data_IF_101550494275
#
_entry.id   IF_101550494275
#
_cell.length_a   1.000
_cell.length_b   1.000
_cell.length_c   1.000
_cell.angle_alpha   90.00
_cell.angle_beta   90.00
_cell.angle_gamma   90.00
#
_symmetry.space_group_name_H-M   'P 1'
#
loop_
_entity.id
_entity.type
_entity.pdbx_description
1 polymer ?
#
# COMPACT_ATOMS: atom_id res chain seq x y z
N UNK A 1 7.68 -15.29 6.91
CA UNK A 1 6.13 -15.13 6.97
C UNK A 1 5.78 -15.88 8.45
N UNK A 2 6.01 -17.41 8.01
CA UNK A 2 5.49 -18.56 9.04
C UNK A 2 6.82 -18.68 10.10
N UNK A 3 7.75 -18.11 9.56
CA UNK A 3 8.38 -18.80 10.97
C UNK A 3 9.02 -17.31 12.29
N UNK A 4 8.29 -15.94 11.59
CA UNK A 4 8.15 -14.86 12.51
C UNK A 4 6.84 -15.28 13.56
N UNK A 5 5.64 -15.45 12.98
CA UNK A 5 4.60 -15.71 13.95
C UNK A 5 5.01 -16.32 14.87
N UNK A 6 5.97 -17.72 14.66
CA UNK A 6 6.24 -19.12 15.90
C UNK A 6 6.90 -17.88 16.92
N UNK A 7 8.76 -17.50 15.93
CA UNK A 7 8.91 -16.87 17.14
C UNK A 7 8.31 -15.64 17.99
N UNK A 8 7.15 -14.88 17.47
CA UNK A 8 6.48 -14.15 18.33
C UNK A 8 5.33 -14.65 19.43
N UNK A 9 5.00 -15.99 18.98
CA UNK A 9 4.03 -16.66 19.68
C UNK A 9 4.89 -17.46 21.16
N UNK A 10 5.89 -17.77 20.44
CA UNK A 10 6.76 -18.81 21.47
C UNK A 10 7.69 -17.86 22.50
N UNK A 11 7.42 -16.53 22.52
CA UNK A 11 8.01 -15.58 23.39
C UNK A 11 7.11 -15.12 24.60
N UNK A 12 5.99 -14.79 24.51
CA UNK A 12 4.75 -14.79 24.79
C UNK A 12 4.20 -15.77 25.59
N UNK A 13 4.10 -17.05 25.30
CA UNK A 13 4.00 -18.02 26.26
C UNK A 13 4.88 -18.25 27.24
N UNK A 14 6.50 -18.50 27.07
CA UNK A 14 7.42 -18.40 27.27
C UNK A 14 7.31 -17.71 29.09
N UNK A 15 7.07 -16.33 28.50
CA UNK A 15 7.18 -15.14 29.65
C UNK A 15 6.04 -15.47 31.05
N UNK A 16 4.53 -15.33 30.22
CA UNK A 16 3.29 -16.21 31.04
C UNK A 16 3.33 -16.95 31.65
N UNK A 17 3.96 -18.19 31.18
CA UNK A 17 4.38 -19.43 31.80
C UNK A 17 5.66 -19.46 33.35
N UNK A 18 6.44 -18.26 32.94
CA UNK A 18 7.67 -18.20 33.75
C UNK A 18 7.24 -17.32 34.61
N UNK A 19 5.70 -16.64 34.40
CA UNK A 19 5.23 -15.42 35.52
C UNK A 19 4.20 -16.32 36.34
N UNK A 20 3.83 -17.39 36.28
CA UNK A 20 2.79 -18.31 36.37
C UNK A 20 4.00 -19.39 37.66
N UNK A 21 5.21 -19.17 37.24
CA UNK A 21 5.58 -20.37 37.96
C UNK A 21 6.62 -19.91 39.22
N UNK A 22 6.58 -18.49 39.70
CA UNK A 22 6.21 -17.70 41.42
C UNK A 22 8.23 -17.10 41.30
N UNK A 23 8.42 -17.63 39.79
CA UNK A 23 9.98 -17.19 39.87
C UNK A 23 10.55 -16.41 40.15
N UNK A 24 9.91 -15.06 39.68
CA UNK A 24 10.38 -13.44 39.01
C UNK A 24 9.31 -12.48 39.79
N UNK A 25 10.07 -11.40 39.99
CA UNK A 25 9.15 -10.29 40.70
C UNK A 25 8.66 -9.39 39.55
N UNK A 26 7.34 -9.01 39.47
CA UNK A 26 6.51 -8.15 38.31
C UNK A 26 7.10 -7.20 37.66
N UNK A 27 7.97 -6.15 38.93
CA UNK A 27 8.79 -5.31 37.84
C UNK A 27 10.19 -5.40 37.35
N UNK A 28 9.89 -6.88 37.33
CA UNK A 28 11.75 -7.30 37.07
C UNK A 28 11.39 -7.81 35.39
N UNK A 29 9.79 -8.33 35.32
CA UNK A 29 9.38 -8.87 34.39
C UNK A 29 8.84 -7.34 33.08
N UNK A 30 8.60 -6.40 33.76
CA UNK A 30 8.33 -4.92 33.17
C UNK A 30 9.52 -4.09 32.71
N UNK A 31 10.47 -4.72 33.62
CA UNK A 31 11.93 -4.25 32.69
C UNK A 31 12.43 -4.58 31.78
N UNK A 32 11.99 -6.40 31.95
CA UNK A 32 12.53 -6.93 30.65
C UNK A 32 12.00 -7.17 29.77
N UNK A 33 10.59 -6.55 29.67
CA UNK A 33 9.38 -6.55 28.65
C UNK A 33 10.13 -5.35 28.19
N UNK A 34 10.21 -3.99 28.85
CA UNK A 34 10.64 -2.64 27.90
C UNK A 34 11.91 -2.97 27.43
N UNK A 35 13.12 -3.40 28.09
CA UNK A 35 14.55 -3.85 27.76
C UNK A 35 14.02 -5.24 26.31
N UNK A 36 13.31 -5.42 25.93
CA UNK A 36 13.14 -6.51 24.93
C UNK A 36 12.61 -5.70 23.89
N UNK A 37 11.23 -4.68 24.25
CA UNK A 37 10.97 -3.59 23.42
C UNK A 37 11.53 -2.84 22.61
N UNK A 38 12.11 -2.13 23.38
CA UNK A 38 13.44 -1.42 23.40
C UNK A 38 14.72 -1.41 22.56
N UNK A 39 15.47 -2.97 23.11
CA UNK A 39 16.25 -3.77 22.22
C UNK A 39 15.51 -4.35 20.90
N UNK A 40 14.42 -4.67 20.32
CA UNK A 40 13.81 -5.12 19.29
C UNK A 40 13.90 -3.83 18.70
N UNK A 41 13.47 -2.85 19.05
CA UNK A 41 12.97 -1.29 18.27
C UNK A 41 14.52 -1.01 17.73
N UNK A 42 15.57 -0.97 18.53
CA UNK A 42 17.10 -1.12 18.10
C UNK A 42 17.52 -2.03 17.32
N UNK A 43 17.23 -3.14 17.32
CA UNK A 43 17.82 -3.86 15.84
C UNK A 43 16.77 -4.15 14.46
N UNK A 44 15.54 -3.97 14.91
CA UNK A 44 14.45 -3.47 13.73
C UNK A 44 14.11 -2.35 13.57
N UNK A 45 14.70 -1.15 12.87
CA UNK A 45 14.35 0.00 12.44
C UNK A 45 13.14 -0.26 12.17
N UNK A 46 11.76 0.25 12.49
CA UNK A 46 10.68 0.58 12.85
C UNK A 46 11.11 0.98 11.07
N UNK A 47 10.68 0.27 9.84
CA UNK A 47 10.42 1.15 8.45
C UNK A 47 9.59 2.15 8.68
N UNK A 48 10.28 3.48 8.68
CA UNK A 48 9.06 4.94 8.90
C UNK A 48 7.85 4.24 7.76
N UNK A 49 6.41 5.00 8.29
CA UNK A 49 5.54 4.99 7.21
C UNK A 49 6.05 5.95 6.11
N UNK A 50 5.85 5.74 4.70
CA UNK A 50 5.47 6.25 3.47
C UNK A 50 5.45 8.01 4.06
N UNK A 51 4.51 8.02 4.95
CA UNK A 51 3.90 9.79 5.32
C UNK A 51 5.40 10.03 6.41
N UNK A 52 6.04 9.43 7.21
CA UNK A 52 6.82 10.30 7.72
C UNK A 52 8.43 10.27 7.24
N UNK A 53 8.89 9.58 6.12
CA UNK A 53 10.09 9.71 4.78
C UNK A 53 9.53 11.19 4.53
N UNK A 54 8.48 11.76 3.94
CA UNK A 54 8.16 12.59 3.33
C UNK A 54 7.86 14.02 3.78
N UNK A 55 7.74 13.77 4.93
CA UNK A 55 7.72 15.37 5.32
C UNK A 55 8.96 15.80 6.34
N UNK A 56 10.01 14.64 6.20
CA UNK A 56 11.40 14.90 7.28
C UNK A 56 12.57 15.53 6.42
N UNK A 57 12.60 15.96 5.15
CA UNK A 57 12.93 16.63 4.59
C UNK A 57 14.39 16.04 3.84
N UNK A 58 13.90 14.93 2.77
CA UNK A 58 14.76 14.40 1.78
C UNK A 58 14.51 12.80 1.82
N UNK A 59 14.23 12.07 0.86
CA UNK A 59 14.25 10.66 0.62
C UNK A 59 15.62 10.55 0.30
N UNK A 60 16.06 9.32 1.32
CA UNK A 60 17.47 8.90 0.90
C UNK A 60 17.42 8.51 -0.40
N UNK A 61 19.12 7.77 -0.81
CA UNK A 61 18.77 6.85 -2.09
C UNK A 61 18.11 5.45 -1.48
N UNK A 62 18.28 4.99 -0.40
CA UNK A 62 18.10 3.90 -0.14
C UNK A 62 16.50 3.38 -0.40
N UNK A 63 15.82 4.24 0.23
CA UNK A 63 14.24 4.86 0.27
C UNK A 63 13.46 4.90 -0.90
N UNK A 64 14.16 5.44 -2.03
CA UNK A 64 14.10 5.94 -3.06
C UNK A 64 13.90 4.65 -3.54
N UNK A 65 15.29 3.63 -3.34
CA UNK A 65 14.83 2.65 -4.05
C UNK A 65 13.92 1.54 -3.72
N UNK A 66 13.52 1.27 -2.03
CA UNK A 66 12.64 0.88 -1.81
C UNK A 66 11.15 0.78 -2.37
N UNK A 67 10.94 2.42 -2.26
CA UNK A 67 10.12 2.60 -2.82
C UNK A 67 9.50 2.73 -4.38
N UNK A 68 9.95 2.53 -5.18
CA UNK A 68 10.24 2.44 -6.81
C UNK A 68 10.18 0.80 -6.41
N UNK A 69 11.05 0.35 -5.83
CA UNK A 69 10.75 -1.70 -5.91
C UNK A 69 9.47 -2.01 -4.95
N UNK A 70 9.07 -1.24 -4.30
CA UNK A 70 7.26 -1.37 -3.69
C UNK A 70 6.46 -0.85 -4.55
N UNK A 71 6.49 0.19 -5.75
CA UNK A 71 5.56 0.79 -6.69
C UNK A 71 5.60 -0.35 -7.90
N UNK A 72 6.55 -1.25 -8.47
CA UNK A 72 7.03 -2.23 -9.41
C UNK A 72 6.33 -3.19 -9.03
N UNK A 73 6.42 -3.27 -7.71
CA UNK A 73 5.77 -4.75 -7.21
C UNK A 73 4.34 -4.74 -7.40
N UNK A 74 4.31 -3.55 -7.13
CA UNK A 74 2.32 -3.52 -7.24
C UNK A 74 1.64 -3.21 -8.37
N UNK A 75 2.51 -2.66 -9.28
CA UNK A 75 2.39 -2.74 -11.06
C UNK A 75 2.26 -3.62 -11.44
N UNK A 76 2.74 -4.56 -11.16
CA UNK A 76 3.18 -6.23 -11.76
C UNK A 76 2.04 -6.71 -11.03
N UNK A 77 1.44 -6.69 -10.31
CA UNK A 77 0.23 -7.42 -9.16
C UNK A 77 -1.07 -6.65 -10.01
N UNK A 78 -1.00 -5.42 -10.27
CA UNK A 78 -1.86 -4.91 -11.23
C UNK A 78 -2.17 -5.50 -12.50
N UNK A 79 -1.16 -5.46 -13.45
CA UNK A 79 -1.26 -6.58 -14.35
C UNK A 79 -1.41 -7.54 -14.75
N UNK A 80 -0.68 -8.22 -13.62
CA UNK A 80 -1.94 -9.90 -13.47
C UNK A 80 -3.32 -9.94 -13.36
N UNK A 81 -3.41 -9.25 -12.30
CA UNK A 81 -5.30 -8.71 -12.60
C UNK A 81 -5.96 -8.55 -13.48
N UNK A 82 -5.33 -6.99 -14.28
CA UNK A 82 -5.66 -6.69 -15.40
C UNK A 82 -5.90 -7.20 -16.28
N UNK A 83 -4.81 -8.45 -16.62
CA UNK A 83 -5.48 -10.18 -17.63
C UNK A 83 -6.31 -10.96 -17.02
N UNK A 84 -6.80 -10.96 -15.87
CA UNK A 84 -7.91 -11.54 -15.72
C UNK A 84 -9.08 -11.70 -15.64
N UNK A 85 -9.33 -9.75 -15.53
CA UNK A 85 -10.12 -8.98 -15.63
C UNK A 85 -10.36 -9.24 -17.07
N UNK A 86 -9.27 -9.00 -17.81
CA UNK A 86 -9.92 -9.24 -19.47
C UNK A 86 -10.25 -9.90 -20.15
N UNK A 87 -9.90 -11.10 -19.48
CA UNK A 87 -11.23 -12.70 -20.27
C UNK A 87 -12.10 -12.56 -19.02
N UNK A 88 -12.54 -12.45 -17.89
CA UNK A 88 -13.45 -12.58 -17.16
C UNK A 88 -14.85 -11.53 -17.36
N UNK A 89 -14.39 -10.19 -17.45
CA UNK A 89 -15.16 -8.68 -17.46
C UNK A 89 -14.40 -8.14 -18.50
N UNK A 90 -14.68 -8.01 -20.20
CA UNK A 90 -14.19 -7.48 -20.95
C UNK A 90 -14.60 -5.39 -21.27
N UNK A 91 -15.65 -5.73 -20.55
CA UNK A 91 -16.07 -4.36 -20.43
C UNK A 91 -15.89 -3.40 -19.44
N UNK A 92 -15.11 -4.26 -18.38
CA UNK A 92 -14.33 -3.30 -17.42
C UNK A 92 -12.63 -3.55 -17.90
N UNK A 93 -12.21 -4.04 -18.64
CA UNK A 93 -10.76 -4.65 -18.85
C UNK A 93 -10.27 -3.11 -19.39
N UNK A 94 -10.98 -2.32 -20.45
CA UNK A 94 -10.21 -1.05 -20.99
C UNK A 94 -9.74 -0.08 -19.49
N UNK A 95 -10.93 0.13 -18.52
CA UNK A 95 -10.81 1.09 -17.60
C UNK A 95 -9.29 0.71 -16.49
N UNK A 96 -8.91 -0.58 -16.11
CA UNK A 96 -8.02 -0.79 -15.58
C UNK A 96 -6.50 -0.87 -16.59
N UNK A 97 -6.62 -1.43 -17.96
CA UNK A 97 -5.82 -1.28 -18.55
C UNK A 97 -5.19 0.44 -19.16
N UNK A 98 -6.31 0.92 -18.98
CA UNK A 98 -5.94 2.32 -18.45
C UNK A 98 -4.83 3.19 -17.55
N UNK A 99 -5.90 2.74 -16.20
CA UNK A 99 -4.94 2.62 -14.71
C UNK A 99 -3.38 2.03 -15.05
N UNK A 100 -3.47 1.07 -15.55
CA UNK A 100 -1.68 0.83 -15.52
C UNK A 100 -1.42 1.21 -16.12
N UNK A 101 -1.58 1.61 -17.34
CA UNK A 101 -0.52 2.22 -18.11
C UNK A 101 -0.12 3.44 -18.08
N UNK A 102 -1.32 4.55 -17.13
CA UNK A 102 -1.05 5.59 -16.40
C UNK A 102 0.38 5.21 -15.22
N UNK A 103 -0.19 4.44 -14.45
CA UNK A 103 0.84 3.89 -12.75
C UNK A 103 2.13 3.55 -13.90
N UNK A 104 2.37 3.15 -15.13
CA UNK A 104 3.69 2.58 -15.65
C UNK A 104 4.63 4.09 -15.97
N UNK A 105 3.47 4.85 -16.64
CA UNK A 105 4.19 6.20 -17.35
C UNK A 105 4.70 7.04 -15.72
N UNK A 106 3.83 7.23 -15.11
CA UNK A 106 4.31 7.73 -13.75
C UNK A 106 5.34 7.09 -13.09
N UNK A 107 5.48 5.97 -12.73
CA UNK A 107 6.53 5.31 -12.34
C UNK A 107 7.69 5.22 -13.28
N UNK A 108 7.64 5.26 -14.66
CA UNK A 108 9.03 5.39 -15.60
C UNK A 108 9.42 6.66 -15.06
N UNK A 109 8.58 7.76 -15.08
CA UNK A 109 9.12 9.52 -15.43
C UNK A 109 9.87 9.65 -13.61
N UNK A 110 9.48 8.95 -12.46
CA UNK A 110 9.79 8.74 -11.39
C UNK A 110 11.11 8.34 -11.28
N UNK A 111 11.36 7.12 -12.04
CA UNK A 111 12.67 6.63 -12.00
C UNK A 111 13.70 7.68 -13.09
N UNK A 112 13.60 8.04 -13.72
CA UNK A 112 14.23 9.22 -14.82
C UNK A 112 14.76 10.40 -13.92
N UNK A 113 13.70 10.89 -13.34
CA UNK A 113 13.84 12.15 -12.20
C UNK A 113 13.63 11.40 -10.60
N UNK A 114 14.74 11.81 -10.21
CA UNK A 114 14.92 11.43 -8.84
C UNK A 114 14.23 12.48 -7.97
N UNK A 115 14.53 13.27 -8.22
CA UNK A 115 13.97 14.86 -7.08
C UNK A 115 12.59 14.77 -7.64
N UNK A 116 12.02 14.35 -8.76
CA UNK A 116 10.20 13.80 -8.16
C UNK A 116 9.72 13.23 -7.36
N UNK A 117 10.63 12.44 -7.09
CA UNK A 117 10.28 11.13 -6.42
C UNK A 117 10.27 11.31 -5.01
N UNK A 118 9.68 12.31 -4.40
CA UNK A 118 10.04 12.88 -2.91
C UNK A 118 8.82 13.66 -3.00
N UNK A 119 7.44 13.65 -4.01
CA UNK A 119 6.44 14.33 -4.11
C UNK A 119 5.53 13.39 -4.11
N UNK A 120 5.87 12.18 -4.97
CA UNK A 120 5.26 10.77 -5.14
C UNK A 120 5.29 9.58 -4.13
N UNK A 121 5.95 9.99 -3.12
CA UNK A 121 6.58 8.77 -2.25
C UNK A 121 5.29 8.12 -1.42
N UNK A 122 3.98 8.49 -2.09
CA UNK A 122 2.68 7.85 -1.93
C UNK A 122 2.34 6.80 -2.74
N UNK A 123 3.10 6.95 -3.94
CA UNK A 123 2.42 5.94 -5.39
C UNK A 123 2.65 4.67 -4.85
N UNK A 124 3.49 3.88 -4.08
CA UNK A 124 3.51 2.61 -3.69
C UNK A 124 2.06 2.16 -2.78
N UNK A 125 1.78 3.57 -1.95
CA UNK A 125 0.67 3.15 -1.34
C UNK A 125 -0.92 2.93 -1.99
N UNK A 126 -0.82 4.18 -3.24
CA UNK A 126 -2.25 4.08 -3.92
C UNK A 126 -1.95 2.87 -4.96
N UNK A 127 -0.84 2.63 -5.45
CA UNK A 127 -1.02 0.92 -6.18
C UNK A 127 -1.35 -0.18 -5.13
N UNK A 128 -0.99 -0.42 -4.04
CA UNK A 128 -1.00 -0.84 -3.01
C UNK A 128 -2.70 -1.20 -3.27
N UNK A 129 -3.63 0.14 -2.93
CA UNK A 129 -4.60 -0.05 -2.50
C UNK A 129 -5.49 -0.32 -3.88
N UNK A 130 -5.28 0.37 -4.59
CA UNK A 130 -5.90 -0.18 -6.18
C UNK A 130 -5.24 -1.70 -6.27
N UNK A 131 -4.58 -2.64 -6.08
CA UNK A 131 -3.84 -3.88 -6.64
C UNK A 131 -5.44 -4.58 -5.27
N UNK A 132 -5.57 -4.30 -4.24
CA UNK A 132 -6.15 -4.75 -3.50
C UNK A 132 -7.42 -4.95 -3.81
N UNK A 133 -7.83 -3.24 -4.15
CA UNK A 133 -9.24 -3.71 -4.87
C UNK A 133 -9.74 -4.28 -6.08
N UNK A 134 -8.55 -4.47 -7.15
CA UNK A 134 -8.81 -5.11 -8.00
C UNK A 134 -8.60 -6.96 -7.87
N UNK A 135 -7.51 -7.12 -6.81
CA UNK A 135 -7.91 -8.67 -6.18
C UNK A 135 -9.37 -9.01 -5.41
N UNK A 136 -10.40 -8.18 -5.00
CA UNK A 136 -10.87 -8.69 -4.44
C UNK A 136 -12.54 -8.40 -5.33
N UNK A 137 -12.39 -7.91 -6.40
CA UNK A 137 -12.81 -7.84 -7.66
C UNK A 137 -12.91 -8.89 -8.31
N UNK A 138 -12.08 -9.48 -8.97
CA UNK A 138 -11.70 -11.13 -9.27
C UNK A 138 -12.46 -11.92 -8.49
N UNK A 139 -11.49 -11.51 -7.23
CA UNK A 139 -12.48 -12.64 -5.93
C UNK A 139 -14.02 -12.76 -6.18
N UNK A 140 -14.63 -11.46 -6.17
CA UNK A 140 -16.53 -11.25 -6.23
C UNK A 140 -17.17 -11.81 -7.52
N UNK A 141 -16.27 -11.51 -8.94
CA UNK A 141 -16.29 -12.05 -10.00
C UNK A 141 -17.53 -13.56 -10.21
N UNK A 142 -17.25 -14.25 -9.66
CA UNK A 142 -17.88 -15.60 -9.86
C UNK A 142 -19.49 -15.59 -8.95
N UNK A 143 -19.31 -14.38 -7.96
CA UNK A 143 -20.71 -14.59 -7.11
C UNK A 143 -21.60 -13.24 -7.26
N UNK A 144 -21.39 -12.86 -8.65
CA UNK A 144 -22.06 -11.77 -9.08
C UNK A 144 -23.83 -12.38 -10.09
N UNK A 145 -23.83 -13.30 -10.40
CA UNK A 145 -24.85 -13.89 -10.72
C UNK A 145 -26.06 -14.33 -9.45
N UNK A 146 -25.92 -14.66 -8.07
CA UNK A 146 -25.86 -14.80 -7.61
C UNK A 146 -26.29 -13.85 -6.19
N UNK A 147 -25.85 -13.01 -5.72
CA UNK A 147 -25.56 -12.15 -4.90
C UNK A 147 -25.58 -10.47 -5.04
N UNK A 148 -26.89 -9.52 -4.76
CA UNK A 148 -27.21 -8.44 -5.19
C UNK A 148 -25.91 -7.66 -4.43
N UNK A 149 -25.35 -7.78 -3.22
CA UNK A 149 -24.14 -7.29 -2.60
C UNK A 149 -23.03 -7.82 -2.88
N UNK A 150 -22.96 -8.65 -4.05
CA UNK A 150 -21.87 -8.95 -4.81
C UNK A 150 -21.28 -8.01 -6.04
N UNK A 151 -22.82 -7.63 -6.75
CA UNK A 151 -23.01 -6.92 -7.65
C UNK A 151 -22.83 -5.29 -7.24
N UNK A 152 -23.13 -4.77 -5.92
CA UNK A 152 -22.99 -3.86 -5.84
C UNK A 152 -21.10 -3.18 -5.25
N UNK A 153 -20.96 -4.14 -5.15
CA UNK A 153 -19.14 -3.95 -4.64
C UNK A 153 -18.30 -4.04 -6.06
N UNK A 154 -19.07 -4.65 -6.89
CA UNK A 154 -18.43 -4.54 -8.13
C UNK A 154 -18.50 -3.18 -8.79
N UNK A 155 -19.79 -2.81 -8.72
CA UNK A 155 -19.96 -1.19 -9.45
C UNK A 155 -18.94 -0.25 -8.34
N UNK A 156 -19.04 -0.28 -7.19
CA UNK A 156 -18.17 0.59 -6.58
C UNK A 156 -16.69 0.40 -7.32
N UNK A 157 -16.11 -0.82 -6.66
CA UNK A 157 -14.42 -1.10 -7.44
C UNK A 157 -14.86 -0.46 -9.02
N UNK A 158 -15.81 -0.50 -9.46
CA UNK A 158 -15.55 0.12 -11.19
C UNK A 158 -15.70 1.34 -11.00
N UNK A 159 -16.45 2.16 -10.38
CA UNK A 159 -16.45 3.59 -10.40
C UNK A 159 -15.38 4.19 -9.03
N UNK A 160 -14.44 3.29 -8.48
CA UNK A 160 -13.23 3.56 -7.64
C UNK A 160 -11.81 3.45 -8.63
N UNK A 161 -12.66 2.44 -9.69
CA UNK A 161 -10.94 2.46 -10.88
C UNK A 161 -10.71 4.11 -11.61
N UNK A 162 -12.40 4.34 -12.14
CA UNK A 162 -12.56 5.17 -13.03
C UNK A 162 -11.66 6.72 -11.93
N UNK A 163 -12.38 6.76 -10.98
CA UNK A 163 -11.88 8.17 -10.56
C UNK A 163 -10.05 7.94 -10.08
N UNK A 164 -9.71 7.12 -9.73
CA UNK A 164 -8.39 6.51 -9.68
C UNK A 164 -8.00 7.16 -10.96
N UNK A 165 -8.41 6.75 -12.18
CA UNK A 165 -7.54 6.93 -13.57
C UNK A 165 -7.96 8.20 -13.61
N UNK A 166 -8.80 9.05 -13.73
CA UNK A 166 -8.83 10.71 -13.54
C UNK A 166 -7.42 11.24 -12.62
N UNK A 167 -7.47 10.92 -11.49
CA UNK A 167 -6.36 11.59 -10.51
C UNK A 167 -5.38 11.14 -10.65
N UNK A 168 -4.55 10.13 -11.46
CA UNK A 168 -3.57 9.54 -11.96
C UNK A 168 -3.48 10.11 -13.20
N UNK A 169 -4.20 10.30 -14.01
CA UNK A 169 -4.30 11.24 -15.28
C UNK A 169 -3.71 12.67 -15.10
N UNK A 170 -4.68 13.63 -13.82
CA UNK A 170 -4.37 14.69 -13.48
C UNK A 170 -2.34 15.03 -12.83
N UNK A 171 -2.39 13.56 -12.10
CA UNK A 171 -0.92 13.75 -11.11
C UNK A 171 -0.21 13.07 -11.94
N UNK A 172 -0.22 12.36 -13.44
CA UNK A 172 0.51 12.93 -14.39
C UNK A 172 0.96 13.80 -15.11
N UNK A 173 0.06 14.86 -15.56
CA UNK A 173 0.04 16.02 -16.52
C UNK A 173 1.02 17.13 -15.93
N UNK A 174 0.95 16.62 -14.37
CA UNK A 174 1.26 18.07 -12.87
C UNK A 174 2.50 17.52 -12.99
N UNK A 175 3.12 16.64 -13.03
CA UNK A 175 4.83 16.00 -13.14
C UNK A 175 5.02 16.07 -14.47
N UNK A 176 4.50 16.04 -15.50
CA UNK A 176 4.76 16.60 -16.75
C UNK A 176 4.85 18.38 -17.31
N UNK A 177 4.16 19.10 -15.64
CA UNK A 177 4.46 20.35 -15.45
C UNK A 177 5.41 21.31 -15.05
N UNK A 178 5.86 20.76 -14.41
CA UNK A 178 6.99 20.55 -12.95
C UNK A 178 5.84 22.15 -12.16
N UNK A 179 4.54 21.48 -11.76
CA UNK A 179 4.10 22.38 -11.22
C UNK A 179 3.87 21.68 -9.70
N UNK A 180 5.04 21.67 -9.09
CA UNK A 180 4.70 20.99 -7.72
C UNK A 180 4.08 21.58 -6.63
N UNK A 181 3.69 22.30 -6.63
CA UNK A 181 2.88 22.90 -5.54
C UNK A 181 1.37 22.17 -5.68
N UNK A 182 1.21 21.75 -7.11
CA UNK A 182 -0.14 21.49 -7.31
C UNK A 182 -0.33 19.56 -7.41
N UNK A 183 0.66 19.00 -7.21
CA UNK A 183 1.11 17.71 -6.87
C UNK A 183 0.85 17.30 -5.79
N UNK A 184 0.92 17.99 -4.50
CA UNK A 184 0.97 17.90 -3.36
C UNK A 184 -0.72 17.97 -3.07
N UNK A 185 -1.58 19.07 -3.38
CA UNK A 185 -2.33 18.74 -2.54
C UNK A 185 -3.25 17.68 -3.97
N UNK A 186 -3.16 17.68 -5.08
CA UNK A 186 -3.52 16.37 -5.38
C UNK A 186 -3.39 14.79 -5.30
N UNK A 187 -1.98 14.45 -4.51
CA UNK A 187 -1.93 13.30 -3.71
C UNK A 187 -2.80 13.25 -2.87
N UNK A 188 -3.18 14.66 -1.94
CA UNK A 188 -3.87 14.47 -0.51
C UNK A 188 -5.54 14.40 -0.99
N UNK A 189 -6.14 14.66 -2.04
CA UNK A 189 -7.05 14.08 -2.51
C UNK A 189 -7.63 13.03 -2.94
N UNK A 190 -6.77 12.49 -3.59
CA UNK A 190 -6.51 10.99 -4.26
C UNK A 190 -6.68 10.29 -2.25
N UNK A 191 -5.57 10.43 -1.82
CA UNK A 191 -5.35 9.50 -0.54
C UNK A 191 -7.14 9.53 -0.14
N UNK A 192 -7.65 10.67 0.22
CA UNK A 192 -9.42 11.11 1.24
C UNK A 192 -10.40 10.49 -0.12
N UNK A 193 -10.06 10.29 -1.12
CA UNK A 193 -10.67 9.69 -1.67
C UNK A 193 -10.62 7.30 -1.76
N UNK A 194 -9.48 7.58 -1.41
CA UNK A 194 -9.01 5.95 -1.00
C UNK A 194 -9.38 5.51 0.00
N UNK A 195 -9.46 5.96 1.04
CA UNK A 195 -10.07 6.37 2.10
C UNK A 195 -11.58 6.01 2.36
N UNK A 196 -12.29 7.23 1.59
CA UNK A 196 -13.72 7.46 2.22
C UNK A 196 -13.77 5.78 1.21
N UNK A 197 -13.46 5.18 0.46
CA UNK A 197 -14.55 4.35 -0.28
C UNK A 197 -14.00 3.09 0.69
N UNK A 198 -12.91 3.01 2.11
CA UNK A 198 -14.02 1.97 2.88
C UNK A 198 -14.58 1.93 4.10
N UNK A 199 -15.35 0.81 4.40
CA UNK A 199 -16.43 0.78 5.61
C UNK A 199 -15.65 0.20 6.66
#
# INVERSE_FOLDING_TARGET
>A
MWRELIAGMGSGLGLVGMLFAGAMPWWLAMLLAAGLYAGLRLCLPVAASPHEIVHAGGVTESERQALLGDSRRHLRHIQDLAHQIQTRQPSFAPSVQQLEQLSRDILHRLEQEPDAARYVGMLPLYLSKISANLDRYVNLLPRVGHDAHARQRLSVTEEMVQRSTASFEHLRQQLYRDDWIALEAEAEALKSLLDADLP
#
